data_IF_398874305607
#
_entry.id   IF_398874305607
#
_cell.length_a   1.000
_cell.length_b   1.000
_cell.length_c   1.000
_cell.angle_alpha   90.00
_cell.angle_beta   90.00
_cell.angle_gamma   90.00
#
_symmetry.space_group_name_H-M   'P 1'
#
loop_
_entity.id
_entity.type
_entity.pdbx_description
1 polymer ?
#
# COMPACT_ATOMS: atom_id res chain seq x y z
N UNK A 1 -17.95 -2.54 -10.75
CA UNK A 1 -16.71 -2.04 -11.11
C UNK A 1 -15.65 -2.69 -9.78
N UNK A 2 -14.42 -3.84 -10.59
CA UNK A 2 -13.66 -4.20 -9.94
C UNK A 2 -12.71 -3.64 -10.79
N UNK A 3 -11.61 -3.07 -9.75
CA UNK A 3 -10.52 -2.76 -9.88
C UNK A 3 -9.52 -4.08 -9.97
N UNK A 4 -8.96 -4.16 -10.91
CA UNK A 4 -7.67 -5.27 -11.32
C UNK A 4 -6.64 -5.07 -10.42
N UNK A 5 -6.57 -6.28 -9.98
CA UNK A 5 -5.46 -7.00 -9.27
C UNK A 5 -4.21 -5.77 -9.27
N UNK A 6 -4.00 -5.26 -10.82
CA UNK A 6 -2.70 -4.72 -10.88
C UNK A 6 -3.09 -3.03 -10.71
N UNK A 7 -4.37 -2.15 -10.74
CA UNK A 7 -4.65 -1.41 -9.90
C UNK A 7 -4.10 -1.43 -8.41
N UNK A 8 -4.91 -2.46 -8.23
CA UNK A 8 -5.22 -2.59 -6.90
C UNK A 8 -3.58 -2.70 -5.64
N UNK A 9 -2.65 -2.74 -6.85
CA UNK A 9 -1.00 -2.92 -6.21
C UNK A 9 -0.73 -1.05 -6.37
N UNK A 10 -0.97 -0.41 -7.79
CA UNK A 10 -0.55 1.04 -7.74
C UNK A 10 -1.15 0.96 -6.98
N UNK A 11 -2.19 1.70 -6.21
CA UNK A 11 -3.15 2.07 -4.97
C UNK A 11 -2.05 1.87 -3.90
N UNK A 12 -1.58 0.73 -3.45
CA UNK A 12 -1.04 0.78 -1.97
C UNK A 12 0.68 1.28 -2.27
N UNK A 13 1.00 0.73 -3.68
CA UNK A 13 2.63 1.64 -3.48
C UNK A 13 2.62 2.59 -3.16
N UNK A 14 1.72 3.80 -4.13
CA UNK A 14 1.18 5.40 -3.90
C UNK A 14 1.28 5.29 -2.27
N UNK A 15 0.35 4.79 -1.47
CA UNK A 15 0.27 4.75 -0.09
C UNK A 15 1.55 4.45 0.54
N UNK A 16 2.66 3.17 0.24
CA UNK A 16 3.56 2.98 0.96
C UNK A 16 4.34 4.04 0.54
N UNK A 17 4.43 5.04 -0.38
CA UNK A 17 5.67 5.53 -0.70
C UNK A 17 5.49 6.82 0.00
N UNK A 18 3.96 7.49 -0.03
CA UNK A 18 3.28 8.23 0.81
C UNK A 18 3.95 7.98 2.97
N UNK A 19 3.54 7.00 3.20
CA UNK A 19 4.00 6.61 4.39
C UNK A 19 5.02 6.76 4.66
N UNK A 20 6.15 5.82 3.54
CA UNK A 20 7.55 6.25 4.26
C UNK A 20 8.66 7.16 3.79
N UNK A 21 7.93 8.45 3.07
CA UNK A 21 8.32 9.77 2.73
C UNK A 21 8.05 10.92 3.82
N UNK A 22 7.00 10.61 4.19
CA UNK A 22 6.18 11.61 5.28
C UNK A 22 5.56 11.43 6.15
N UNK A 23 5.37 9.63 6.26
CA UNK A 23 4.75 9.23 7.58
C UNK A 23 3.38 9.03 7.61
N UNK A 24 2.39 8.41 8.70
CA UNK A 24 1.04 8.47 8.50
C UNK A 24 0.43 9.22 8.68
N UNK A 25 0.63 10.47 9.24
CA UNK A 25 -0.33 11.40 9.59
C UNK A 25 -0.40 12.61 8.19
N UNK A 26 0.67 12.33 7.34
CA UNK A 26 0.57 12.91 5.88
C UNK A 26 0.05 12.05 4.70
N UNK A 27 -0.42 10.99 5.01
CA UNK A 27 -1.13 10.07 4.32
C UNK A 27 -2.91 10.69 3.93
N UNK A 28 -3.25 10.66 2.64
CA UNK A 28 -4.36 11.62 2.81
C UNK A 28 -5.09 10.92 1.95
N UNK A 29 -5.95 10.50 2.10
CA UNK A 29 -6.97 9.78 0.56
C UNK A 29 -7.02 10.83 -0.44
N UNK A 30 -6.66 11.96 -0.20
CA UNK A 30 -6.34 13.02 -1.69
C UNK A 30 -5.69 13.00 -2.23
N UNK A 31 -4.42 12.58 -1.59
CA UNK A 31 -3.16 12.51 -1.63
C UNK A 31 -2.47 11.10 -2.84
N UNK A 32 -3.56 10.11 -2.46
CA UNK A 32 -3.69 9.05 -3.08
C UNK A 32 -4.46 9.05 -4.03
N UNK A 33 -5.83 9.49 -4.27
CA UNK A 33 -6.24 10.00 -5.25
C UNK A 33 -5.32 10.93 -6.41
N UNK A 34 -4.55 11.30 -5.93
CA UNK A 34 -3.76 12.49 -6.84
C UNK A 34 -2.77 11.52 -7.56
N UNK A 35 -2.08 11.29 -6.65
CA UNK A 35 -0.71 10.08 -6.86
C UNK A 35 -1.25 8.76 -7.76
N UNK A 36 -2.47 8.33 -7.87
CA UNK A 36 -2.75 7.33 -8.72
C UNK A 36 -3.69 7.41 -9.99
N UNK A 37 -4.22 8.73 -9.72
CA UNK A 37 -5.21 9.54 -11.08
C UNK A 37 -6.76 8.52 -10.94
N UNK A 38 -7.07 8.12 -9.99
CA UNK A 38 -7.95 7.70 -9.80
C UNK A 38 -9.16 8.42 -8.68
N UNK A 39 -10.50 8.51 -9.10
CA UNK A 39 -11.28 9.40 -8.41
C UNK A 39 -11.31 9.33 -6.43
N UNK A 40 -10.86 9.91 -5.90
CA UNK A 40 -11.87 9.38 -4.47
C UNK A 40 -13.06 8.57 -3.85
N UNK A 41 -14.09 8.92 -4.81
CA UNK A 41 -14.98 7.87 -4.70
C UNK A 41 -14.92 6.52 -4.98
N UNK A 42 -13.61 5.98 -5.69
CA UNK A 42 -13.60 5.02 -5.66
C UNK A 42 -12.94 4.44 -4.99
N UNK A 43 -11.72 4.94 -4.54
CA UNK A 43 -11.20 4.65 -2.97
C UNK A 43 -11.74 4.73 -1.84
N UNK A 44 -13.25 5.72 -1.83
CA UNK A 44 -14.01 5.42 -0.79
C UNK A 44 -14.68 4.21 -0.46
N UNK A 45 -15.44 3.87 -1.69
CA UNK A 45 -15.73 2.47 -1.93
C UNK A 45 -14.88 1.22 -1.63
N UNK A 46 -13.97 1.20 -2.15
CA UNK A 46 -12.85 0.46 -1.85
C UNK A 46 -12.66 -0.15 -0.59
N UNK A 47 -11.90 1.10 0.11
CA UNK A 47 -11.03 1.30 1.03
C UNK A 47 -12.22 1.70 2.95
N UNK A 48 -12.93 2.70 2.31
CA UNK A 48 -13.44 3.46 3.46
C UNK A 48 -13.00 4.40 4.07
N UNK A 49 -12.06 3.88 4.83
CA UNK A 49 -10.92 4.93 5.81
C UNK A 49 -9.70 4.75 5.24
N UNK A 50 -8.66 5.80 5.99
CA UNK A 50 -7.74 5.91 5.75
C UNK A 50 -6.46 4.83 6.62
N UNK A 51 -7.02 4.31 7.82
CA UNK A 51 -6.34 3.06 8.09
C UNK A 51 -6.95 1.64 7.91
N UNK A 52 -8.20 1.48 7.05
CA UNK A 52 -8.57 0.45 6.40
C UNK A 52 -7.65 0.50 5.31
N UNK A 53 -7.18 1.25 4.47
CA UNK A 53 -6.34 1.50 2.86
C UNK A 53 -4.62 1.11 3.64
N UNK A 54 -4.74 1.81 4.87
CA UNK A 54 -3.40 1.67 5.27
C UNK A 54 -2.92 0.17 5.19
N UNK A 55 -3.68 -0.42 6.13
CA UNK A 55 -3.93 -1.56 6.31
C UNK A 55 -3.58 -2.86 5.44
N UNK A 56 -4.80 -2.51 4.33
CA UNK A 56 -4.73 -3.17 3.37
C UNK A 56 -3.57 -3.12 2.17
N UNK A 57 -2.88 -2.06 2.36
CA UNK A 57 -1.97 -1.76 1.56
C UNK A 57 -0.24 -2.44 2.49
N UNK A 58 -0.08 -2.37 3.33
CA UNK A 58 0.54 -2.87 4.60
C UNK A 58 0.08 -4.62 4.41
N UNK A 59 -0.67 -5.05 4.21
CA UNK A 59 -1.21 -6.27 4.04
C UNK A 59 -0.76 -7.21 2.30
N UNK A 60 -1.05 -6.45 1.84
CA UNK A 60 -0.48 -6.07 0.61
C UNK A 60 0.88 -6.04 0.47
N UNK A 61 1.70 -5.65 0.72
CA UNK A 61 2.92 -6.14 0.55
C UNK A 61 4.11 -6.44 1.91
N UNK A 62 3.37 -6.94 2.52
CA UNK A 62 3.82 -8.35 3.19
C UNK A 62 3.52 -9.25 2.00
N UNK A 63 2.43 -9.62 2.06
CA UNK A 63 2.54 -10.98 0.92
C UNK A 63 3.44 -10.80 -0.33
N UNK A 64 3.79 -9.59 -0.86
CA UNK A 64 4.74 -9.13 -2.18
C UNK A 64 6.15 -9.40 -1.38
N UNK A 65 6.05 -8.96 -0.60
CA UNK A 65 7.40 -9.20 0.20
C UNK A 65 8.39 -10.35 0.52
N UNK A 66 7.15 -11.11 0.96
CA UNK A 66 7.15 -12.55 1.61
C UNK A 66 7.81 -13.32 0.26
N UNK A 67 7.65 -13.30 -0.86
CA UNK A 67 7.81 -13.89 -1.97
C UNK A 67 10.01 -13.77 -2.08
N UNK A 68 9.95 -12.38 -1.85
CA UNK A 68 11.56 -11.65 -1.63
C UNK A 68 12.21 -11.51 -0.58
N UNK A 69 11.61 -12.51 0.44
CA UNK A 69 12.54 -12.69 1.86
C UNK A 69 13.52 -13.30 1.65
N UNK A 70 14.86 -13.36 1.07
CA UNK A 70 16.16 -13.71 1.37
C UNK A 70 16.41 -12.88 2.74
N UNK A 71 15.98 -13.15 3.71
CA UNK A 71 16.33 -12.81 5.25
C UNK A 71 17.44 -13.99 5.35
N UNK A 72 18.84 -13.87 4.70
CA UNK A 72 19.75 -14.16 5.05
C UNK A 72 19.66 -14.98 6.28
N UNK A 73 20.31 -16.31 5.97
CA UNK A 73 20.67 -17.50 7.12
C UNK A 73 21.13 -17.11 8.62
N UNK A 74 20.38 -16.99 9.69
CA UNK A 74 20.79 -16.81 10.75
C UNK A 74 22.17 -18.23 11.57
N UNK A 75 22.85 -18.79 10.36
CA UNK A 75 23.32 -19.57 10.51
C UNK A 75 25.15 -19.94 10.01
N UNK A 76 25.16 -18.53 9.53
CA UNK A 76 26.40 -18.26 9.33
C UNK A 76 26.97 -17.67 10.05
N UNK A 77 26.84 -16.79 11.01
CA UNK A 77 27.45 -16.19 11.91
C UNK A 77 27.73 -16.78 13.29
N UNK A 78 28.39 -18.03 13.06
CA UNK A 78 29.37 -19.11 13.47
C UNK A 78 30.88 -18.39 13.97
#
# INVERSE_FOLDING_TARGET
SKITPEREQEFFDAVLEQLRSCGYDAVTMEGIAASTRCSKSTLYRQWKTKPQFVAAALRSNSRVRFADIDTGSLAEDL
#
